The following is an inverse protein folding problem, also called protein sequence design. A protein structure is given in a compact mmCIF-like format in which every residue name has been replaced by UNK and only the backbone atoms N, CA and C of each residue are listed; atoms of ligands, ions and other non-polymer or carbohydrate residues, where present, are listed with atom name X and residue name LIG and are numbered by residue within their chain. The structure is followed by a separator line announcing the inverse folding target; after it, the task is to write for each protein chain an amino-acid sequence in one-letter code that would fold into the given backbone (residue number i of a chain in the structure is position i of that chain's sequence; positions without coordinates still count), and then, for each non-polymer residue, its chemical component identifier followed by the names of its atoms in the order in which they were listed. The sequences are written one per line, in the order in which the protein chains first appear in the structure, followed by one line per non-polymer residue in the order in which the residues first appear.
data_IF_869595944360
#
_entry.id   IF_869595944360
#
_cell.length_a   1.000
_cell.length_b   1.000
_cell.length_c   1.000
_cell.angle_alpha   90.00
_cell.angle_beta   90.00
_cell.angle_gamma   90.00
#
_symmetry.space_group_name_H-M   'P 1'
#
loop_
_entity.id
_entity.type
_entity.pdbx_description
1 polymer ?
#
# COMPACT_ATOMS: atom_id res chain seq x y z
N UNK A 1 -0.64 8.25 9.55
CA UNK A 1 -1.26 9.08 8.65
C UNK A 1 -2.52 9.58 8.61
N UNK A 2 -2.20 11.08 8.26
CA UNK A 2 -3.80 11.89 8.92
C UNK A 2 -4.58 10.90 7.76
N UNK A 3 -5.76 11.19 8.39
CA UNK A 3 -6.97 9.86 7.86
C UNK A 3 -8.00 11.05 6.35
N UNK A 4 -7.10 12.02 5.53
CA UNK A 4 -7.27 12.85 4.29
C UNK A 4 -6.97 11.40 3.25
N UNK A 5 -8.29 11.05 2.73
CA UNK A 5 -8.41 10.29 1.32
C UNK A 5 -7.72 10.97 0.31
N UNK A 6 -6.73 10.59 -0.43
CA UNK A 6 -6.12 11.03 -1.30
C UNK A 6 -6.93 11.79 -2.98
N UNK A 7 -6.52 12.77 -3.07
CA UNK A 7 -7.12 13.37 -3.98
C UNK A 7 -6.18 12.94 -5.62
N UNK A 8 -6.46 12.65 -6.58
CA UNK A 8 -6.09 13.01 -7.89
C UNK A 8 -5.29 13.95 -8.29
N UNK A 9 -3.90 13.76 -8.39
CA UNK A 9 -2.85 15.09 -9.09
C UNK A 9 -3.32 15.52 -10.61
N UNK A 10 -3.88 15.10 -11.04
CA UNK A 10 -3.97 15.51 -12.37
C UNK A 10 -5.28 15.67 -12.82
N UNK A 11 -6.40 15.05 -12.04
CA UNK A 11 -8.22 15.81 -12.13
C UNK A 11 -8.84 16.12 -10.94
N UNK A 12 -7.81 16.24 -9.94
CA UNK A 12 -7.98 17.05 -8.72
C UNK A 12 -9.47 16.66 -7.81
N UNK A 13 -9.88 15.32 -8.27
CA UNK A 13 -11.09 14.91 -7.66
C UNK A 13 -10.41 13.43 -6.44
N UNK A 14 -11.27 13.19 -5.72
CA UNK A 14 -11.28 12.43 -4.59
C UNK A 14 -10.66 11.31 -5.02
N UNK A 15 -9.98 10.15 -4.57
CA UNK A 15 -9.83 9.06 -5.00
C UNK A 15 -10.63 7.89 -4.66
N UNK A 16 -10.59 6.98 -4.92
CA UNK A 16 -12.00 5.59 -4.47
C UNK A 16 -10.59 4.58 -3.82
N UNK A 17 -11.01 4.18 -2.62
CA UNK A 17 -10.15 2.96 -2.31
C UNK A 17 -10.43 1.74 -2.82
N UNK A 18 -9.39 0.47 -3.97
CA UNK A 18 -9.93 -0.32 -3.90
C UNK A 18 -9.24 -1.47 -3.74
N UNK A 19 -9.45 -2.72 -3.60
CA UNK A 19 -9.06 -3.96 -3.51
C UNK A 19 -8.17 -4.35 -4.49
N UNK A 20 -6.78 -4.54 -4.25
CA UNK A 20 -5.59 -5.07 -5.58
C UNK A 20 -5.43 -6.95 -5.18
N UNK A 21 -5.60 -7.32 -5.85
CA UNK A 21 -5.37 -8.64 -5.81
C UNK A 21 -4.54 -8.94 -7.13
N UNK A 22 -3.82 -10.53 -7.10
CA UNK A 22 -2.58 -10.79 -7.88
C UNK A 22 -3.16 -12.37 -7.54
N UNK A 23 -3.58 -13.31 -8.19
CA UNK A 23 -3.59 -15.21 -8.25
C UNK A 23 -3.89 -15.40 -7.32
N UNK A 24 -5.40 -14.64 -6.27
CA UNK A 24 -6.17 -15.00 -5.22
C UNK A 24 -5.16 -14.70 -4.17
N UNK A 25 -3.91 -13.71 -4.09
CA UNK A 25 -3.22 -12.87 -2.98
C UNK A 25 -3.18 -11.50 -2.99
N UNK A 26 -3.75 -10.94 -1.85
CA UNK A 26 -2.85 -9.40 -1.70
C UNK A 26 -2.13 -9.31 -1.88
N UNK A 27 -1.78 -8.17 -2.34
CA UNK A 27 -0.59 -7.45 -2.73
C UNK A 27 -0.29 -7.28 -1.72
N UNK A 28 1.49 -7.44 -1.08
CA UNK A 28 2.19 -6.43 0.24
C UNK A 28 3.51 -5.92 -0.84
N UNK A 29 3.76 -5.17 0.31
CA UNK A 29 5.21 -4.72 0.15
C UNK A 29 6.57 -5.43 0.96
N UNK A 30 7.14 -5.29 0.51
CA UNK A 30 8.80 -6.39 0.91
C UNK A 30 9.38 -5.31 1.10
N UNK A 31 10.13 -5.05 2.81
CA UNK A 31 11.72 -4.03 2.56
C UNK A 31 12.56 -5.22 2.85
N UNK A 32 13.55 -4.60 2.23
CA UNK A 32 14.95 -4.73 2.31
C UNK A 32 15.43 -5.07 4.08
N UNK A 33 14.94 -4.60 4.63
CA UNK A 33 15.17 -4.49 6.36
C UNK A 33 14.57 -5.58 6.53
N UNK A 34 14.82 -6.33 7.68
CA UNK A 34 14.74 -7.59 8.68
C UNK A 34 13.08 -7.54 9.14
N UNK A 35 12.57 -8.21 9.37
CA UNK A 35 11.79 -8.31 10.74
C UNK A 35 12.45 -7.68 12.22
N UNK A 36 12.18 -6.93 13.22
CA UNK A 36 12.61 -7.05 14.37
C UNK A 36 12.54 -8.14 15.18
N UNK A 37 13.85 -8.23 16.12
CA UNK A 37 13.78 -9.21 16.79
C UNK A 37 14.55 -10.65 16.24
N UNK A 38 14.20 -12.09 16.84
CA UNK A 38 14.66 -12.77 16.22
C UNK A 38 14.19 -13.53 14.91
N UNK A 39 12.80 -13.11 14.31
CA UNK A 39 12.72 -13.31 13.34
C UNK A 39 13.36 -12.52 12.14
N UNK A 40 14.00 -11.68 12.25
CA UNK A 40 14.82 -10.78 11.39
C UNK A 40 16.52 -11.76 11.34
N UNK A 41 16.75 -11.70 12.62
CA UNK A 41 18.37 -12.56 12.35
C UNK A 41 17.70 -14.19 11.76
N UNK A 42 16.81 -14.80 11.49
CA UNK A 42 16.08 -15.77 11.00
C UNK A 42 15.95 -15.28 9.03
N UNK A 43 16.39 -14.12 9.03
CA UNK A 43 15.71 -13.43 7.74
C UNK A 43 14.88 -13.62 7.22
N UNK A 44 13.58 -13.22 7.91
CA UNK A 44 12.39 -12.85 8.13
C UNK A 44 12.50 -11.11 7.53
N UNK A 45 12.37 -10.91 6.42
CA UNK A 45 11.75 -9.50 5.64
C UNK A 45 10.38 -8.93 6.20
N UNK A 46 10.55 -7.42 6.71
CA UNK A 46 9.33 -7.00 6.99
C UNK A 46 8.52 -6.44 5.78
N UNK A 47 7.24 -7.06 6.05
CA UNK A 47 6.06 -6.64 4.92
C UNK A 47 5.06 -6.11 5.06
N UNK A 48 4.16 -5.24 4.48
CA UNK A 48 3.22 -3.99 4.71
C UNK A 48 2.24 -4.42 3.82
N UNK A 49 0.76 -4.66 4.09
CA UNK A 49 -0.10 -4.06 3.03
C UNK A 49 -0.20 -3.15 2.28
N UNK A 50 -0.52 -2.98 1.28
CA UNK A 50 -0.64 -2.26 0.14
C UNK A 50 -1.98 -1.89 0.31
N UNK A 51 -2.41 -0.34 0.40
CA UNK A 51 -3.57 0.58 0.45
C UNK A 51 -3.55 0.86 -1.27
N UNK A 52 -4.67 0.55 -1.56
CA UNK A 52 -4.97 0.95 -3.48
C UNK A 52 -5.74 2.11 -3.65
N UNK A 53 -5.58 3.51 -4.08
CA UNK A 53 -6.46 4.37 -4.61
C UNK A 53 -6.33 4.72 -6.36
N UNK A 54 -7.44 4.48 -6.94
CA UNK A 54 -7.55 5.01 -7.74
C UNK A 54 -8.57 6.16 -8.25
N UNK A 55 -8.16 6.98 -9.24
CA UNK A 55 -9.18 8.11 -9.91
C UNK A 55 -10.52 7.53 -11.03
N UNK A 56 -11.30 7.94 -10.33
CA UNK A 56 -12.64 7.37 -10.98
C UNK A 56 -12.76 8.08 -12.36
N UNK A 57 -12.06 9.88 -12.99
CA UNK A 57 -12.47 10.45 -14.00
C UNK A 57 -10.78 9.29 -14.88
N UNK A 58 -9.86 9.45 -14.64
CA UNK A 58 -8.59 9.22 -15.65
C UNK A 58 -7.79 7.61 -15.42
N UNK A 59 -8.46 6.86 -14.23
CA UNK A 59 -7.89 5.76 -13.90
C UNK A 59 -6.12 5.48 -12.68
N UNK A 60 -5.71 6.94 -13.00
CA UNK A 60 -4.39 6.98 -12.42
C UNK A 60 -4.80 6.43 -10.74
N UNK A 61 -3.85 5.77 -10.98
CA UNK A 61 -3.49 4.98 -9.34
C UNK A 61 -2.67 4.71 -8.37
N UNK A 62 -2.66 4.66 -7.23
CA UNK A 62 -1.21 4.97 -5.93
C UNK A 62 -1.69 3.81 -5.40
N UNK A 63 -0.36 3.21 -4.70
CA UNK A 63 -0.13 2.36 -3.80
C UNK A 63 0.73 3.02 -2.54
N UNK A 64 -0.19 2.25 -1.70
CA UNK A 64 0.69 3.02 -0.32
C UNK A 64 0.98 1.89 0.72
N UNK A 65 2.29 1.87 0.85
CA UNK A 65 2.63 0.99 2.32
C UNK A 65 1.70 1.20 2.97
N UNK A 66 1.64 0.28 4.08
CA UNK A 66 0.47 0.43 5.56
C UNK A 66 1.72 0.28 6.14
N UNK A 67 2.19 1.48 6.32
CA UNK A 67 3.28 1.59 7.68
C UNK A 67 2.54 1.94 9.47
N UNK A 68 1.58 1.65 9.87
CA UNK A 68 0.99 1.39 10.92
C UNK A 68 2.37 1.44 11.87
N UNK A 69 2.84 2.59 12.92
CA UNK A 69 4.15 2.43 13.71
C UNK A 69 3.97 1.38 15.16
#
# INVERSE_FOLDING_TARGET
MNESTPCCPDCGVKMEEMKLHAGGHQLRFVSDEGKDGILGSLGMKQQFDANAFVCSECGLSRLYADLDE
#
